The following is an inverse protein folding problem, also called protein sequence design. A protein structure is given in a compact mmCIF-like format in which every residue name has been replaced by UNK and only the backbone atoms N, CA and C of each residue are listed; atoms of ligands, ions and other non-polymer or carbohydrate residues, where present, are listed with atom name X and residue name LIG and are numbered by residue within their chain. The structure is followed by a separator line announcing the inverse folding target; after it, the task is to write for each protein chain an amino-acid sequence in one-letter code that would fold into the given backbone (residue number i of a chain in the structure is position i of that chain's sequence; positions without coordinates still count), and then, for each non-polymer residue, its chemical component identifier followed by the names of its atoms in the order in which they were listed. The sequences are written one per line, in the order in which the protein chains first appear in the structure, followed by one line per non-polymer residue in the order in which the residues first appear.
data_IF_510942546077
#
_entry.id   IF_510942546077
#
_cell.length_a   1.000
_cell.length_b   1.000
_cell.length_c   1.000
_cell.angle_alpha   90.00
_cell.angle_beta   90.00
_cell.angle_gamma   90.00
#
_symmetry.space_group_name_H-M   'P 1'
#
loop_
_entity.id
_entity.type
_entity.pdbx_description
1 polymer ?
#
# COMPACT_ATOMS: atom_id res chain seq x y z
N UNK A 1 -55.12 -5.62 10.24
CA UNK A 1 -53.76 -6.88 10.03
C UNK A 1 -52.68 -6.00 9.92
N UNK A 2 -51.81 -5.44 10.44
CA UNK A 2 -51.09 -4.32 10.09
C UNK A 2 -49.10 -4.94 9.30
N UNK A 3 -49.13 -5.20 8.30
CA UNK A 3 -48.00 -5.77 7.73
C UNK A 3 -46.78 -4.37 8.41
N UNK A 4 -46.14 -5.03 8.86
CA UNK A 4 -44.58 -4.39 9.54
C UNK A 4 -43.86 -4.02 8.33
N UNK A 5 -43.63 -3.12 7.58
CA UNK A 5 -42.64 -2.70 6.38
C UNK A 5 -40.95 -2.93 7.31
N UNK A 6 -40.91 -4.75 7.37
CA UNK A 6 -39.07 -4.72 7.65
C UNK A 6 -38.11 -3.91 6.92
N UNK A 7 -38.07 -2.67 6.30
CA UNK A 7 -37.18 -1.55 5.58
C UNK A 7 -35.51 -2.21 6.28
N UNK A 8 -34.94 -3.35 6.06
CA UNK A 8 -33.30 -3.62 6.07
C UNK A 8 -32.79 -2.47 5.86
N UNK A 9 -32.82 -1.43 7.07
CA UNK A 9 -31.49 -0.59 6.71
C UNK A 9 -30.05 -1.09 6.46
N UNK A 10 -29.21 -1.04 4.94
CA UNK A 10 -28.29 -1.99 4.47
C UNK A 10 -27.49 -1.06 5.25
N UNK A 11 -26.68 -1.94 6.58
CA UNK A 11 -25.64 -1.02 7.07
C UNK A 11 -24.83 -0.71 5.86
N UNK A 12 -24.34 0.63 5.82
CA UNK A 12 -23.38 0.88 4.82
C UNK A 12 -22.09 0.11 5.24
N UNK A 13 -21.93 -0.74 5.38
CA UNK A 13 -20.37 -1.46 5.46
C UNK A 13 -19.54 -0.45 4.86
N UNK A 14 -18.69 0.22 5.29
CA UNK A 14 -17.53 0.68 4.78
C UNK A 14 -16.72 -0.34 4.05
N UNK A 15 -16.25 -0.32 2.72
CA UNK A 15 -15.19 -1.53 2.18
C UNK A 15 -13.97 -0.91 2.35
N UNK A 16 -13.45 0.20 3.05
CA UNK A 16 -12.03 0.81 3.68
C UNK A 16 -12.51 1.12 4.87
N UNK A 17 -11.60 0.74 5.85
CA UNK A 17 -11.49 1.03 7.24
C UNK A 17 -10.16 0.98 7.43
N UNK A 18 -9.27 1.83 8.65
CA UNK A 18 -8.21 2.39 9.38
C UNK A 18 -8.62 2.47 10.84
N UNK A 19 -7.74 1.67 11.35
CA UNK A 19 -7.84 0.58 12.79
C UNK A 19 -6.57 1.80 13.47
N UNK A 20 -6.61 2.50 14.13
CA UNK A 20 -5.86 4.12 14.89
C UNK A 20 -4.44 3.06 16.19
N UNK A 21 -4.92 2.12 16.43
CA UNK A 21 -4.59 1.12 17.33
C UNK A 21 -3.78 0.23 16.95
N UNK A 22 -4.26 -0.89 16.13
CA UNK A 22 -2.80 -1.68 14.98
C UNK A 22 -2.44 -0.79 13.84
N UNK A 23 -2.54 0.57 13.85
CA UNK A 23 -1.79 1.55 12.23
C UNK A 23 -2.03 0.35 10.93
N UNK A 24 -3.23 0.12 11.11
CA UNK A 24 -3.41 -0.79 9.88
C UNK A 24 -4.49 -0.18 9.25
N UNK A 25 -4.74 -0.96 7.72
CA UNK A 25 -5.60 -0.55 6.37
C UNK A 25 -6.42 -1.36 6.23
N UNK A 26 -7.28 -1.71 6.30
CA UNK A 26 -8.29 -2.86 5.75
C UNK A 26 -9.00 -2.26 4.81
N UNK A 27 -9.37 -3.02 3.60
CA UNK A 27 -9.61 -3.29 2.47
C UNK A 27 -10.53 -4.31 2.25
N UNK A 28 -11.45 -4.43 2.13
CA UNK A 28 -12.47 -5.55 2.38
C UNK A 28 -13.18 -6.03 0.69
N UNK A 29 -13.12 -6.83 0.40
CA UNK A 29 -14.26 -7.42 -1.07
C UNK A 29 -15.27 -8.02 -0.53
N UNK A 30 -15.94 -8.84 -1.02
CA UNK A 30 -16.80 -9.60 -0.64
C UNK A 30 -16.44 -11.11 -0.42
N UNK A 31 -15.73 -11.41 -0.50
CA UNK A 31 -14.59 -12.32 -0.11
C UNK A 31 -13.58 -12.76 0.27
N UNK A 32 -12.87 -11.27 -0.24
CA UNK A 32 -11.25 -11.29 0.07
C UNK A 32 -10.57 -9.90 1.03
N UNK A 33 -9.64 -9.88 1.93
CA UNK A 33 -9.11 -9.04 2.14
C UNK A 33 -7.56 -8.27 1.96
N UNK A 34 -7.71 -7.20 1.89
CA UNK A 34 -6.23 -6.96 1.24
C UNK A 34 -6.01 -5.84 2.54
N UNK A 35 -5.07 -6.43 3.54
CA UNK A 35 -4.44 -5.66 4.24
C UNK A 35 -2.93 -4.54 4.55
N UNK A 36 -2.86 -4.01 4.65
CA UNK A 36 -1.86 -3.06 5.22
C UNK A 36 -1.32 -2.25 6.60
N UNK A 37 0.02 -2.07 6.62
CA UNK A 37 0.16 -1.49 8.11
C UNK A 37 1.35 -1.01 8.32
N UNK A 38 1.29 -0.08 9.02
CA UNK A 38 2.24 1.35 9.33
C UNK A 38 3.26 0.48 10.38
N UNK A 39 4.80 0.57 10.20
CA UNK A 39 5.67 0.20 11.48
C UNK A 39 5.58 1.38 12.27
N UNK A 40 6.21 1.52 13.55
CA UNK A 40 6.62 2.53 14.53
C UNK A 40 7.48 3.32 13.85
N UNK A 41 8.09 2.83 13.03
CA UNK A 41 9.56 3.49 12.22
C UNK A 41 8.62 4.67 10.97
N UNK A 42 7.23 4.12 10.55
CA UNK A 42 6.98 4.69 9.46
C UNK A 42 6.82 4.17 7.82
N UNK A 43 7.48 2.93 8.03
CA UNK A 43 7.33 2.54 6.86
C UNK A 43 6.08 1.78 6.64
N UNK A 44 5.22 1.94 5.54
CA UNK A 44 3.85 0.46 5.07
C UNK A 44 4.84 -0.49 4.58
N UNK A 45 3.72 -1.41 5.27
CA UNK A 45 4.17 -2.69 4.76
C UNK A 45 2.83 -3.26 4.09
N UNK A 46 2.98 -4.22 3.10
CA UNK A 46 2.03 -5.80 3.20
C UNK A 46 2.22 -6.20 4.20
N UNK A 47 0.63 -6.83 4.76
CA UNK A 47 0.53 -7.53 6.06
C UNK A 47 -0.36 -8.57 5.38
N UNK A 48 -1.42 -8.86 4.47
CA UNK A 48 -2.09 -9.79 4.44
C UNK A 48 -2.74 -9.73 2.87
N UNK A 49 -3.08 -10.42 2.00
CA UNK A 49 -3.74 -10.35 1.21
C UNK A 49 -4.46 -12.01 0.65
N UNK A 50 -5.64 -12.00 0.84
CA UNK A 50 -6.10 -14.05 0.74
C UNK A 50 -7.66 -13.68 1.34
N UNK A 51 -8.20 -14.78 2.04
CA UNK A 51 -9.53 -15.02 1.81
C UNK A 51 -10.22 -13.78 3.37
N UNK A 52 -11.58 -13.25 3.18
CA UNK A 52 -12.06 -12.43 4.15
C UNK A 52 -11.73 -12.48 5.44
N UNK A 53 -11.12 -11.55 6.09
CA UNK A 53 -10.69 -11.35 7.23
C UNK A 53 -11.42 -10.75 8.28
N UNK A 54 -11.61 -11.04 9.55
CA UNK A 54 -12.35 -9.54 10.43
C UNK A 54 -11.19 -8.72 10.74
N UNK A 55 -11.54 -7.33 11.19
CA UNK A 55 -10.72 -6.04 12.15
C UNK A 55 -10.03 -6.87 13.13
N UNK A 56 -8.58 -7.42 13.02
CA UNK A 56 -7.43 -7.80 13.70
C UNK A 56 -6.81 -7.69 14.25
N UNK A 57 -5.66 -7.23 14.77
CA UNK A 57 -4.37 -6.87 15.19
C UNK A 57 -3.62 -7.81 14.75
N UNK A 58 -2.97 -8.03 13.83
CA UNK A 58 -2.59 -8.81 12.89
C UNK A 58 -0.57 -7.96 13.03
N UNK A 59 -0.16 -7.72 14.24
CA UNK A 59 1.33 -7.29 14.35
C UNK A 59 1.89 -8.39 14.19
N UNK A 60 1.65 -9.67 14.43
CA UNK A 60 1.93 -10.78 14.87
C UNK A 60 3.08 -11.54 12.96
N UNK A 61 2.32 -11.19 11.89
CA UNK A 61 3.02 -10.85 10.79
C UNK A 61 4.32 -10.43 10.43
N UNK A 62 4.70 -9.55 11.43
CA UNK A 62 5.78 -8.98 11.46
C UNK A 62 7.03 -9.32 11.77
N UNK A 63 7.72 -10.31 11.51
CA UNK A 63 8.53 -10.86 11.81
C UNK A 63 10.13 -10.32 12.33
N UNK A 64 10.00 -10.30 13.73
CA UNK A 64 11.14 -9.39 14.54
C UNK A 64 12.37 -10.41 14.23
N UNK A 65 12.90 -10.79 12.97
CA UNK A 65 14.08 -11.60 12.79
C UNK A 65 14.92 -11.22 12.88
N UNK A 66 16.20 -11.45 13.81
CA UNK A 66 17.26 -11.38 14.15
C UNK A 66 18.49 -11.65 12.93
N UNK A 67 19.04 -10.93 12.30
CA UNK A 67 20.37 -11.30 11.20
C UNK A 67 21.31 -10.32 11.43
N UNK A 68 22.17 -11.15 11.13
CA UNK A 68 23.95 -10.44 11.59
C UNK A 68 23.95 -10.11 9.99
N UNK A 69 23.29 -9.98 8.85
CA UNK A 69 23.84 -9.87 7.45
C UNK A 69 23.35 -8.66 7.12
N UNK A 70 21.90 -7.88 7.97
CA UNK A 70 21.44 -6.78 7.00
C UNK A 70 21.44 -6.06 8.04
N UNK A 71 21.41 -4.38 7.36
CA UNK A 71 21.02 -2.99 8.29
C UNK A 71 20.08 -3.19 9.27
N UNK A 72 19.91 -2.63 9.97
CA UNK A 72 18.58 -1.78 11.02
C UNK A 72 17.90 -0.84 10.12
N UNK A 73 16.84 -1.15 10.68
CA UNK A 73 16.06 0.48 10.38
C UNK A 73 16.90 1.59 11.28
N UNK A 74 17.52 2.68 11.27
CA UNK A 74 17.52 3.72 11.72
C UNK A 74 16.37 4.00 13.16
N UNK A 75 17.04 3.55 14.56
CA UNK A 75 16.65 4.02 15.67
C UNK A 75 15.45 2.44 16.21
N UNK A 76 16.27 1.64 15.20
CA UNK A 76 15.02 0.31 15.49
C UNK A 76 15.60 -1.04 15.84
N UNK A 77 15.29 -1.66 16.25
CA UNK A 77 16.17 -3.77 15.78
C UNK A 77 15.34 -4.23 14.39
N UNK A 78 14.48 -3.45 14.06
CA UNK A 78 14.11 -4.11 12.44
C UNK A 78 14.92 -3.85 11.35
N UNK A 79 14.81 -4.81 10.48
CA UNK A 79 15.47 -4.86 9.45
C UNK A 79 14.66 -4.44 7.89
N UNK A 80 14.53 -3.68 7.48
CA UNK A 80 14.25 -3.61 6.03
C UNK A 80 13.48 -4.36 4.89
N UNK A 81 15.12 -5.52 4.88
CA UNK A 81 15.23 -6.76 3.95
C UNK A 81 14.07 -7.88 4.60
N UNK A 82 13.13 -7.73 5.99
CA UNK A 82 12.27 -9.09 6.46
C UNK A 82 10.83 -7.72 6.17
N UNK A 83 10.31 -6.50 6.04
CA UNK A 83 9.62 -5.41 5.87
C UNK A 83 9.07 -5.65 4.27
N UNK A 84 7.76 -6.41 4.00
CA UNK A 84 7.59 -6.64 2.90
C UNK A 84 6.57 -5.07 2.65
N UNK A 85 7.28 -4.04 2.44
CA UNK A 85 7.24 -2.79 1.96
C UNK A 85 6.38 -2.49 0.82
N UNK A 86 5.14 -2.27 1.10
CA UNK A 86 4.03 -1.78 -0.15
C UNK A 86 4.28 -1.29 -1.16
N UNK A 87 5.27 -0.50 -1.28
CA UNK A 87 5.96 -0.02 -2.31
C UNK A 87 7.25 0.61 -1.78
N UNK A 88 8.24 -0.63 -2.37
CA UNK A 88 9.24 -1.11 -2.18
C UNK A 88 10.68 0.16 -2.86
N UNK A 89 11.57 0.17 -2.16
CA UNK A 89 12.31 1.63 -2.60
C UNK A 89 13.62 0.86 -2.23
N UNK A 90 14.59 1.15 -2.63
CA UNK A 90 16.15 0.68 -3.31
C UNK A 90 16.89 1.45 -2.00
N UNK A 91 16.44 1.45 -1.03
CA UNK A 91 17.39 1.74 0.52
C UNK A 91 17.61 0.84 1.39
N UNK A 92 18.50 1.31 2.26
CA UNK A 92 18.53 0.40 4.15
C UNK A 92 18.94 -0.79 4.11
N UNK A 93 19.55 -1.73 2.85
CA UNK A 93 19.84 -2.48 2.48
C UNK A 93 18.78 -3.50 2.19
N UNK A 94 17.35 -3.25 1.48
CA UNK A 94 16.87 -3.81 0.69
C UNK A 94 17.06 -4.58 -0.46
N UNK A 95 17.43 -5.28 -0.95
CA UNK A 95 18.01 -5.90 -2.28
C UNK A 95 17.21 -6.28 -3.43
N UNK A 96 15.53 -6.41 -3.00
CA UNK A 96 14.29 -6.26 -3.53
C UNK A 96 14.05 -6.08 -4.65
N UNK A 97 14.02 -6.41 -5.54
CA UNK A 97 13.54 -5.52 -7.18
C UNK A 97 12.49 -4.30 -6.33
N UNK A 98 13.04 -2.78 -6.58
CA UNK A 98 11.89 -1.74 -6.04
C UNK A 98 10.99 -1.25 -6.83
N UNK A 99 9.89 -0.84 -6.80
CA UNK A 99 8.87 -0.05 -7.32
C UNK A 99 9.01 0.69 -7.89
N UNK A 100 9.76 2.05 -7.11
CA UNK A 100 10.41 2.87 -7.39
C UNK A 100 11.66 3.11 -7.69
N UNK A 101 12.45 3.60 -8.56
CA UNK A 101 14.02 3.87 -8.95
C UNK A 101 14.61 5.43 -9.24
N UNK A 102 14.11 6.51 -7.78
CA UNK A 102 14.52 7.94 -8.04
C UNK A 102 16.37 7.90 -8.55
N UNK A 103 17.08 8.88 -9.44
CA UNK A 103 18.10 9.37 -9.55
C UNK A 103 17.85 10.77 -9.46
N UNK A 104 18.86 11.19 -8.58
CA UNK A 104 18.64 12.78 -8.66
C UNK A 104 19.88 13.39 -9.42
N UNK A 105 20.03 14.52 -10.20
CA UNK A 105 21.34 15.09 -11.27
C UNK A 105 22.25 14.88 -10.86
N UNK A 106 22.54 14.31 -9.18
CA UNK A 106 24.11 13.92 -9.38
C UNK A 106 24.54 12.46 -9.03
N UNK A 107 23.61 11.58 -9.28
CA UNK A 107 23.76 10.14 -9.50
C UNK A 107 23.09 9.84 -8.28
N UNK A 108 22.86 10.23 -7.13
CA UNK A 108 22.20 9.97 -5.70
C UNK A 108 20.67 8.87 -6.50
N UNK A 109 20.86 7.42 -5.37
CA UNK A 109 20.13 6.44 -5.64
C UNK A 109 19.42 6.45 -3.97
N UNK A 110 19.88 6.53 -3.27
CA UNK A 110 19.55 6.43 -1.14
C UNK A 110 17.99 7.04 -1.50
N UNK A 111 16.95 6.80 -1.40
CA UNK A 111 15.96 7.00 -1.43
C UNK A 111 15.11 6.03 -0.40
N UNK A 112 14.09 6.97 0.82
CA UNK A 112 13.47 6.05 1.84
C UNK A 112 12.08 6.64 1.70
N UNK A 113 10.71 6.02 1.23
CA UNK A 113 9.33 6.64 1.65
C UNK A 113 9.08 6.19 3.12
N UNK A 114 8.66 7.18 3.94
CA UNK A 114 7.52 6.97 4.93
C UNK A 114 6.27 7.40 4.73
N UNK A 115 5.37 6.29 5.46
CA UNK A 115 4.32 7.24 5.49
C UNK A 115 3.60 8.44 5.85
N UNK A 116 2.84 9.11 5.67
CA UNK A 116 2.86 10.35 5.66
C UNK A 116 0.96 10.60 6.40
N UNK A 117 0.48 10.56 5.31
CA UNK A 117 -1.17 10.47 5.47
C UNK A 117 -1.80 9.78 4.91
N UNK A 118 -3.28 9.67 5.00
CA UNK A 118 -4.31 9.28 4.15
C UNK A 118 -5.28 9.51 4.21
N UNK A 119 -6.13 9.51 2.90
CA UNK A 119 -7.72 9.95 2.50
C UNK A 119 -8.72 9.15 2.38
N UNK A 120 -9.98 8.81 2.22
CA UNK A 120 -10.75 7.89 1.96
C UNK A 120 -11.58 8.86 1.26
N UNK A 121 -11.57 8.46 0.06
CA UNK A 121 -12.42 8.62 -1.54
C UNK A 121 -13.85 7.71 -1.33
N UNK A 122 -15.01 9.18 -1.71
CA UNK A 122 -15.85 7.84 -1.60
C UNK A 122 -16.08 7.23 -3.10
N UNK A 123 -15.23 7.78 -4.11
CA UNK A 123 -15.16 7.28 -5.36
C UNK A 123 -13.88 7.21 -6.40
N UNK A 124 -13.76 6.44 -7.14
CA UNK A 124 -12.33 6.85 -7.79
C UNK A 124 -11.97 7.44 -8.44
N UNK A 125 -10.53 8.42 -8.16
CA UNK A 125 -10.34 9.82 -8.68
C UNK A 125 -9.86 9.44 -10.37
N UNK A 126 -10.64 10.55 -11.14
CA UNK A 126 -10.24 10.04 -12.89
C UNK A 126 -8.80 10.17 -12.52
N UNK A 127 -8.18 9.78 -14.18
CA UNK A 127 -6.87 9.88 -14.43
C UNK A 127 -6.93 10.52 -15.49
N UNK A 128 -5.89 11.71 -15.80
CA UNK A 128 -5.39 11.86 -17.07
C UNK A 128 -5.33 11.32 -18.73
N UNK A 129 -5.12 10.01 -18.13
CA UNK A 129 -4.35 9.89 -19.24
C UNK A 129 -5.51 9.16 -20.61
N UNK A 130 -6.62 9.34 -20.52
CA UNK A 130 -7.41 8.61 -21.85
C UNK A 130 -7.78 7.21 -21.18
N UNK A 131 -6.77 6.55 -20.30
CA UNK A 131 -6.96 5.12 -20.22
C UNK A 131 -8.08 4.92 -19.67
N UNK A 132 -9.23 4.21 -20.59
CA UNK A 132 -10.36 3.58 -19.95
C UNK A 132 -10.35 2.80 -18.49
N UNK A 133 -11.40 3.39 -17.19
CA UNK A 133 -11.02 2.81 -15.99
C UNK A 133 -12.54 2.63 -15.57
N UNK A 134 -12.71 1.85 -14.68
CA UNK A 134 -13.82 1.29 -14.08
C UNK A 134 -14.55 2.55 -13.19
N UNK A 135 -15.68 2.91 -13.26
CA UNK A 135 -16.08 4.05 -12.71
C UNK A 135 -16.50 3.68 -10.47
N UNK A 136 -16.69 3.89 -10.34
CA UNK A 136 -17.06 4.22 -8.50
C UNK A 136 -16.24 3.70 -7.71
N UNK A 137 -17.01 2.94 -7.02
CA UNK A 137 -15.76 2.38 -5.74
C UNK A 137 -15.03 2.93 -4.48
N UNK A 138 -14.69 2.86 -3.37
CA UNK A 138 -14.37 3.38 -2.50
C UNK A 138 -12.91 3.52 -2.43
N UNK A 139 -12.14 4.77 -2.33
CA UNK A 139 -11.08 4.76 -2.74
C UNK A 139 -10.12 5.11 -1.36
N UNK A 140 -9.17 3.84 -1.19
CA UNK A 140 -7.93 4.85 0.08
C UNK A 140 -7.23 5.73 -1.09
N UNK A 141 -6.11 6.68 -0.50
CA UNK A 141 -5.19 7.15 -1.14
C UNK A 141 -4.53 7.07 0.62
N UNK A 142 -3.42 7.05 0.08
CA UNK A 142 -2.17 6.85 1.07
C UNK A 142 -1.03 7.58 0.41
N UNK A 143 -0.44 8.70 1.00
CA UNK A 143 0.76 9.37 0.93
C UNK A 143 2.02 9.31 1.71
N UNK A 144 2.99 8.69 0.46
CA UNK A 144 4.30 8.41 1.39
C UNK A 144 5.56 9.75 0.52
N UNK A 145 5.95 9.97 1.57
CA UNK A 145 7.24 10.96 1.43
C UNK A 145 8.19 10.25 1.92
N UNK A 146 9.25 11.39 1.08
CA UNK A 146 10.99 11.57 1.74
C UNK A 146 11.24 12.77 1.24
N UNK A 147 11.70 13.19 2.34
CA UNK A 147 11.67 14.50 2.85
C UNK A 147 12.75 14.88 2.51
N UNK A 148 13.93 14.32 2.33
CA UNK A 148 15.19 14.58 2.17
C UNK A 148 15.34 14.83 0.21
N UNK A 149 14.89 14.13 -0.92
CA UNK A 149 14.40 14.15 -1.54
C UNK A 149 13.39 15.04 -2.25
N UNK A 150 12.58 15.37 -1.25
CA UNK A 150 11.18 15.94 -1.57
C UNK A 150 10.35 15.04 -2.76
N UNK A 151 10.82 14.29 -3.11
CA UNK A 151 9.65 13.34 -3.57
C UNK A 151 8.43 12.99 -2.38
N UNK A 152 7.31 13.11 -3.59
CA UNK A 152 5.94 12.53 -2.53
C UNK A 152 5.23 11.47 -3.70
N UNK A 153 4.99 10.15 -3.38
CA UNK A 153 4.27 8.92 -3.70
C UNK A 153 2.88 9.08 -3.20
N UNK A 154 2.26 9.18 -4.40
CA UNK A 154 0.17 8.48 -4.06
C UNK A 154 0.09 7.42 -4.01
N UNK A 155 -0.34 6.39 -3.17
CA UNK A 155 -0.86 5.06 -3.68
C UNK A 155 -2.29 5.19 -3.40
N UNK A 156 -3.05 4.60 -4.62
CA UNK A 156 -4.56 4.85 -4.24
C UNK A 156 -4.96 3.13 -4.99
N UNK A 157 -6.00 2.49 -3.77
CA UNK A 157 -6.69 1.27 -3.48
C UNK A 157 -7.87 1.45 -3.77
N UNK A 158 -8.87 1.43 -4.80
CA UNK A 158 -10.02 1.30 -5.15
C UNK A 158 -10.19 -0.07 -4.84
N UNK A 159 -11.64 -0.30 -3.55
CA UNK A 159 -12.36 -1.33 -3.71
C UNK A 159 -13.42 -1.47 -4.13
N UNK A 160 -13.99 -2.32 -5.62
CA UNK A 160 -15.08 -2.72 -5.98
C UNK A 160 -15.85 -4.51 -5.07
N UNK A 161 -16.20 -3.99 -3.81
CA UNK A 161 -16.62 -4.47 -3.27
C UNK A 161 -17.39 -5.94 -3.86
N UNK A 162 -18.32 -5.58 -4.76
CA UNK A 162 -19.24 -6.44 -5.06
C UNK A 162 -18.94 -7.63 -5.96
N UNK A 163 -17.69 -7.45 -6.39
CA UNK A 163 -17.18 -7.86 -7.77
C UNK A 163 -15.95 -8.38 -6.99
N UNK A 164 -15.39 -8.46 -5.88
CA UNK A 164 -14.55 -8.55 -5.00
C UNK A 164 -13.09 -8.34 -5.84
N UNK A 165 -13.08 -7.26 -6.26
CA UNK A 165 -11.53 -6.37 -7.09
C UNK A 165 -11.49 -5.30 -6.30
N UNK A 166 -9.69 -5.41 -6.19
CA UNK A 166 -9.21 -3.95 -5.48
C UNK A 166 -7.76 -3.55 -7.33
N UNK A 167 -8.88 -2.33 -7.39
CA UNK A 167 -7.51 -2.11 -8.53
C UNK A 167 -6.57 -0.75 -7.78
N UNK A 168 -5.44 -0.76 -8.22
CA UNK A 168 -4.45 -0.18 -7.36
C UNK A 168 -3.15 0.76 -8.79
N UNK A 169 -3.15 1.98 -8.42
CA UNK A 169 -2.10 2.69 -9.28
C UNK A 169 -1.06 3.37 -8.14
N UNK A 170 -0.08 3.67 -8.35
CA UNK A 170 0.61 4.92 -8.10
C UNK A 170 1.30 6.40 -8.74
N UNK A 171 1.02 7.48 -8.26
CA UNK A 171 1.24 8.94 -8.97
C UNK A 171 2.55 9.39 -8.08
N UNK A 172 3.74 9.82 -8.86
CA UNK A 172 5.12 10.21 -8.06
C UNK A 172 4.99 11.56 -8.59
N UNK A 173 5.41 12.33 -7.27
CA UNK A 173 5.57 13.72 -7.52
C UNK A 173 6.68 14.68 -7.33
N UNK A 174 7.19 15.01 -8.10
CA UNK A 174 8.76 15.99 -7.55
C UNK A 174 8.45 17.20 -7.04
N UNK A 175 8.50 17.58 -6.10
CA UNK A 175 8.46 18.39 -5.26
C UNK A 175 9.33 19.93 -5.12
N UNK A 176 10.26 19.24 -5.71
CA UNK A 176 11.80 19.88 -6.00
C UNK A 176 11.66 20.84 -7.31
N UNK A 177 12.59 22.00 -7.18
CA UNK A 177 12.96 22.32 -8.47
C UNK A 177 14.02 21.71 -9.54
N UNK A 178 14.79 20.65 -8.97
CA UNK A 178 15.77 19.88 -9.88
C UNK A 178 15.24 18.45 -10.54
N UNK A 179 14.99 18.45 -11.50
CA UNK A 179 14.70 17.06 -12.67
C UNK A 179 15.62 16.10 -11.12
N UNK A 180 14.37 15.06 -11.42
CA UNK A 180 14.69 13.44 -11.24
C UNK A 180 14.64 12.98 -11.82
N UNK A 181 15.13 11.83 -12.36
CA UNK A 181 14.80 10.64 -13.42
C UNK A 181 14.37 9.56 -12.67
N UNK A 182 13.60 8.99 -13.34
CA UNK A 182 12.51 7.64 -12.94
C UNK A 182 13.58 6.11 -13.93
N UNK A 183 14.45 5.41 -13.03
CA UNK A 183 15.10 4.31 -13.44
C UNK A 183 13.66 3.28 -13.72
N UNK A 184 12.91 3.50 -12.71
CA UNK A 184 11.81 2.43 -12.23
C UNK A 184 10.43 3.17 -12.04
N UNK A 185 9.18 2.99 -12.32
CA UNK A 185 7.83 3.18 -11.32
C UNK A 185 7.50 2.20 -11.71
N UNK A 186 6.93 1.18 -10.68
CA UNK A 186 5.54 0.30 -11.14
C UNK A 186 4.43 0.76 -10.20
N UNK A 187 3.57 0.30 -10.74
CA UNK A 187 1.98 0.25 -9.99
C UNK A 187 2.03 -0.33 -9.00
N UNK A 188 2.88 -1.16 -8.59
CA UNK A 188 2.44 -2.82 -7.33
C UNK A 188 4.13 -3.49 -6.95
N UNK A 189 4.20 -3.63 -5.99
CA UNK A 189 4.75 -4.75 -5.66
C UNK A 189 4.10 -5.59 -4.29
N UNK A 190 3.93 -6.94 -5.07
CA UNK A 190 3.07 -7.59 -3.93
C UNK A 190 4.27 -9.19 -4.09
N UNK A 191 4.23 -9.06 -2.52
CA UNK A 191 4.89 -10.24 -1.69
C UNK A 191 4.11 -11.13 -1.21
N UNK A 192 4.47 -12.82 -1.20
CA UNK A 192 3.36 -13.49 -1.07
C UNK A 192 4.63 -14.19 -0.04
N UNK A 193 3.76 -14.58 1.61
CA UNK A 193 4.54 -15.65 1.95
C UNK A 193 4.81 -17.28 1.34
N UNK A 194 3.93 -17.44 0.64
CA UNK A 194 3.76 -18.37 -0.30
C UNK A 194 4.79 -18.50 -1.76
N UNK A 195 5.10 -19.72 -2.40
CA UNK A 195 5.82 -19.92 -3.19
C UNK A 195 5.48 -20.42 -4.37
N UNK A 196 4.20 -21.52 -4.11
CA UNK A 196 3.72 -22.31 -5.29
C UNK A 196 2.99 -21.43 -6.32
N UNK A 197 3.43 -20.81 -6.91
CA UNK A 197 2.66 -20.13 -7.94
C UNK A 197 2.76 -19.63 -9.03
N UNK A 198 2.17 -19.99 -10.07
CA UNK A 198 2.04 -20.22 -11.29
C UNK A 198 1.66 -18.94 -12.08
N UNK A 199 2.30 -18.29 -12.86
CA UNK A 199 2.31 -17.15 -13.54
C UNK A 199 1.94 -17.82 -14.94
N UNK A 200 0.94 -17.40 -15.52
CA UNK A 200 0.05 -17.49 -16.63
C UNK A 200 0.12 -15.81 -17.50
N UNK A 201 0.62 -15.96 -18.70
CA UNK A 201 0.28 -15.29 -19.76
C UNK A 201 -0.02 -15.59 -20.74
N UNK A 202 -1.17 -14.67 -21.18
CA UNK A 202 -2.22 -14.52 -22.56
C UNK A 202 -1.64 -14.07 -23.80
#
# INVERSE_FOLDING_TARGET
MNTVDIRKTKETYMSIKYCEKCRSFFLSGKKSSYIMRVTPEGYLYHAYYGERLPEADLSYFNPDVASSCNTNIPGSKRKTCYVLQEYATPYLGDFREPALSPVDARGNRAFALKYDSYEILAEKPAIRSGIPMARGGETLKITLKDDVWGLTVYLFYTVYEDEDIITRRAETVNTTSGAIHLERALSITLDFYDSDFEMITY
#
